data_IF_583811902190
#
_entry.id   IF_583811902190
#
_cell.length_a   1.000
_cell.length_b   1.000
_cell.length_c   1.000
_cell.angle_alpha   90.00
_cell.angle_beta   90.00
_cell.angle_gamma   90.00
#
_symmetry.space_group_name_H-M   'P 1'
#
loop_
_entity.id
_entity.type
_entity.pdbx_description
1 polymer ?
#
# COMPACT_ATOMS: atom_id res chain seq x y z
N UNK A 1 36.01 17.62 -8.09
CA UNK A 1 34.84 17.56 -6.77
C UNK A 1 34.71 16.69 -5.63
N UNK A 2 35.83 17.19 -4.03
CA UNK A 2 35.72 15.59 -3.52
C UNK A 2 34.82 15.55 -2.54
N UNK A 3 34.46 14.52 -1.67
CA UNK A 3 34.02 14.75 -0.77
C UNK A 3 33.83 15.77 0.57
N UNK A 4 35.09 16.28 1.37
CA UNK A 4 35.43 17.12 1.62
C UNK A 4 34.40 18.60 1.19
N UNK A 5 34.80 18.54 -0.23
CA UNK A 5 34.63 19.99 -0.98
C UNK A 5 33.02 20.18 -0.68
N UNK A 6 32.19 18.86 -1.28
CA UNK A 6 30.82 18.85 -1.16
C UNK A 6 30.69 19.42 -0.16
N UNK A 7 30.51 18.66 1.14
CA UNK A 7 30.36 18.55 2.86
C UNK A 7 30.79 20.01 3.11
N UNK A 8 31.39 21.24 2.40
CA UNK A 8 31.75 22.31 2.33
C UNK A 8 30.50 23.30 1.96
N UNK A 9 30.05 23.04 0.95
CA UNK A 9 29.36 23.38 0.02
C UNK A 9 27.97 23.39 0.45
N UNK A 10 27.66 22.02 0.94
CA UNK A 10 26.13 21.92 1.59
C UNK A 10 26.04 22.50 3.26
N UNK A 11 27.50 22.91 3.69
CA UNK A 11 27.04 23.25 5.21
C UNK A 11 27.21 24.54 4.83
N UNK A 12 27.81 25.45 4.15
CA UNK A 12 27.44 27.10 3.28
C UNK A 12 25.87 27.47 2.92
N UNK A 13 25.36 26.36 2.56
CA UNK A 13 23.79 26.85 1.69
C UNK A 13 22.74 26.40 2.98
N UNK A 14 22.85 25.97 4.28
CA UNK A 14 22.10 25.53 5.23
C UNK A 14 21.82 26.78 6.51
N UNK A 15 22.46 27.72 6.59
CA UNK A 15 22.61 29.03 6.73
C UNK A 15 22.10 30.25 6.21
N UNK A 16 22.37 29.98 4.87
CA UNK A 16 20.95 31.06 4.10
C UNK A 16 18.99 30.88 4.69
N UNK A 17 19.07 29.30 4.95
CA UNK A 17 17.31 29.06 4.71
C UNK A 17 17.20 29.11 5.97
N UNK A 18 17.60 29.00 7.01
CA UNK A 18 16.78 29.29 8.57
C UNK A 18 16.10 30.30 8.79
N UNK A 19 15.60 31.52 8.36
CA UNK A 19 15.10 32.58 8.28
C UNK A 19 13.72 32.63 7.75
N UNK A 20 13.82 32.05 6.85
CA UNK A 20 11.87 31.45 6.43
C UNK A 20 11.10 30.79 7.50
N UNK A 21 10.45 31.12 8.24
CA UNK A 21 9.48 30.22 8.70
C UNK A 21 8.38 29.72 7.65
N UNK A 22 8.80 28.27 6.84
CA UNK A 22 8.25 28.34 5.60
C UNK A 22 7.85 26.78 6.32
N UNK A 23 6.83 26.60 7.61
CA UNK A 23 5.77 25.75 7.69
C UNK A 23 5.25 25.54 6.54
N UNK A 24 5.16 25.14 5.49
CA UNK A 24 4.26 24.74 4.40
C UNK A 24 3.81 23.75 4.57
N UNK A 25 2.69 24.02 5.53
CA UNK A 25 1.52 23.05 5.61
C UNK A 25 0.97 22.82 4.27
N UNK A 26 1.86 22.37 3.73
CA UNK A 26 1.34 21.56 2.14
C UNK A 26 0.09 20.47 2.95
N UNK A 27 -1.43 21.12 2.49
CA UNK A 27 -2.26 19.84 3.47
C UNK A 27 -2.35 19.09 1.64
N UNK A 28 -2.48 17.70 2.42
CA UNK A 28 -2.49 16.95 0.85
C UNK A 28 -3.97 16.99 0.15
N UNK A 29 -3.73 17.83 -0.67
CA UNK A 29 -5.00 18.11 -1.33
C UNK A 29 -5.61 16.94 -2.15
N UNK A 30 -7.01 16.54 -2.04
CA UNK A 30 -7.17 15.24 -3.28
C UNK A 30 -7.35 15.33 -4.88
N UNK A 31 -6.03 14.48 -5.47
CA UNK A 31 -5.91 14.84 -6.60
C UNK A 31 -7.20 14.18 -7.50
N UNK A 32 -7.75 14.45 -8.47
CA UNK A 32 -8.60 13.78 -9.30
C UNK A 32 -7.43 12.68 -9.68
N UNK A 33 -8.70 11.90 -9.77
CA UNK A 33 -8.24 10.44 -10.87
C UNK A 33 -7.88 10.82 -11.88
N UNK A 34 -6.82 9.92 -12.54
CA UNK A 34 -6.82 9.94 -14.18
C UNK A 34 -7.97 9.62 -14.77
N UNK A 35 -8.50 10.13 -16.04
CA UNK A 35 -9.60 10.18 -16.82
C UNK A 35 -9.72 8.86 -17.67
N UNK A 36 -10.38 7.74 -17.15
CA UNK A 36 -10.71 6.18 -17.35
C UNK A 36 -9.90 5.74 -16.73
N UNK A 37 -9.24 5.53 -15.58
CA UNK A 37 -8.41 4.72 -14.91
C UNK A 37 -9.81 4.02 -14.30
N UNK A 38 -8.79 2.50 -14.15
CA UNK A 38 -8.94 1.45 -13.36
C UNK A 38 -9.19 1.88 -11.81
N UNK A 39 -10.26 0.91 -11.46
CA UNK A 39 -10.66 0.77 -10.19
C UNK A 39 -11.21 -0.65 -9.62
N UNK A 40 -11.17 -0.75 -7.90
CA UNK A 40 -11.46 -2.18 -7.79
C UNK A 40 -12.33 -1.97 -6.43
N UNK A 41 -13.74 -2.21 -6.80
CA UNK A 41 -14.45 -2.20 -5.76
C UNK A 41 -14.24 -4.02 -4.66
N UNK A 42 -14.45 -3.75 -3.91
CA UNK A 42 -13.82 -4.87 -2.31
C UNK A 42 -15.19 -4.17 -1.78
N UNK A 43 -16.41 -5.02 -1.46
CA UNK A 43 -17.52 -4.88 -0.65
C UNK A 43 -17.65 -6.33 0.38
N UNK A 44 -17.65 -5.88 1.38
CA UNK A 44 -17.13 -6.15 2.60
C UNK A 44 -18.49 -7.18 3.14
N UNK A 45 -19.89 -6.43 2.71
CA UNK A 45 -20.76 -6.91 3.07
C UNK A 45 -21.31 -7.97 2.44
N UNK A 46 -20.50 -8.59 0.68
CA UNK A 46 -20.77 -9.54 0.81
C UNK A 46 -20.03 -10.30 0.90
N UNK A 47 -18.53 -10.08 0.64
CA UNK A 47 -17.48 -10.70 1.63
C UNK A 47 -17.69 -11.95 2.24
N UNK A 48 -17.60 -13.48 2.23
CA UNK A 48 -17.74 -14.35 2.54
C UNK A 48 -16.55 -14.95 3.40
N UNK A 49 -15.60 -14.60 2.67
CA UNK A 49 -13.96 -15.12 3.54
C UNK A 49 -13.22 -16.29 2.94
N UNK A 50 -13.90 -16.60 1.70
CA UNK A 50 -13.69 -18.17 0.94
C UNK A 50 -12.40 -17.88 0.27
N UNK A 51 -11.63 -16.71 0.40
CA UNK A 51 -9.83 -16.65 0.19
C UNK A 51 -9.66 -17.13 -1.55
N UNK A 52 -11.19 -16.96 -2.20
CA UNK A 52 -11.28 -17.50 -3.85
C UNK A 52 -9.72 -16.37 -4.22
N UNK A 53 -9.82 -15.61 -4.43
CA UNK A 53 -9.47 -14.00 -4.32
C UNK A 53 -7.79 -13.86 -4.46
N UNK A 54 -7.71 -14.78 -3.47
CA UNK A 54 -6.02 -15.12 -2.65
C UNK A 54 -5.32 -15.97 -3.44
N UNK A 55 -5.92 -17.26 -3.16
CA UNK A 55 -5.86 -18.43 -4.32
C UNK A 55 -5.23 -17.97 -5.86
N UNK A 56 -6.43 -17.31 -6.67
CA UNK A 56 -6.77 -16.85 -8.09
C UNK A 56 -5.37 -16.19 -8.30
N UNK A 57 -5.24 -15.15 -7.17
CA UNK A 57 -3.85 -14.17 -6.89
C UNK A 57 -2.49 -14.78 -7.42
N UNK A 58 -2.18 -15.76 -6.51
CA UNK A 58 -0.98 -16.53 -6.63
C UNK A 58 -1.02 -17.14 -8.18
N UNK A 59 -1.99 -17.92 -8.05
CA UNK A 59 -2.07 -18.43 -9.71
C UNK A 59 -1.59 -17.81 -10.85
N UNK A 60 -2.27 -16.84 -10.92
CA UNK A 60 -1.92 -15.83 -12.05
C UNK A 60 -0.42 -15.12 -11.98
N UNK A 61 -0.17 -14.75 -10.79
CA UNK A 61 1.14 -14.48 -11.07
C UNK A 61 2.31 -15.20 -9.93
N UNK A 62 1.59 -16.52 -10.16
CA UNK A 62 3.60 -17.24 -9.44
C UNK A 62 4.13 -16.67 -8.75
N UNK A 63 3.85 -16.66 -7.93
CA UNK A 63 4.95 -15.92 -6.68
C UNK A 63 5.96 -17.20 -5.91
N UNK A 64 7.13 -17.05 -5.90
CA UNK A 64 7.44 -18.03 -4.79
C UNK A 64 7.35 -18.54 -3.73
N UNK A 65 7.14 -19.79 -3.74
CA UNK A 65 7.04 -20.42 -2.12
C UNK A 65 7.40 -19.66 -1.59
N UNK A 66 6.66 -19.24 0.12
CA UNK A 66 7.03 -18.41 1.18
C UNK A 66 8.15 -19.46 1.42
N UNK A 67 9.62 -19.51 1.39
CA UNK A 67 10.77 -20.20 2.10
C UNK A 67 10.49 -20.06 3.57
N UNK A 68 9.61 -19.58 4.52
CA UNK A 68 9.43 -19.99 6.01
C UNK A 68 7.94 -19.94 6.05
N UNK A 69 7.83 -20.70 7.44
CA UNK A 69 6.62 -21.15 7.86
C UNK A 69 5.94 -22.28 6.92
N UNK A 70 4.38 -22.37 7.53
CA UNK A 70 3.99 -23.57 6.64
C UNK A 70 3.46 -23.57 5.12
N UNK A 71 4.18 -24.49 4.10
CA UNK A 71 4.29 -24.34 3.33
C UNK A 71 2.49 -24.46 2.66
N UNK A 72 1.84 -23.58 2.56
CA UNK A 72 0.55 -23.40 2.55
C UNK A 72 0.56 -22.31 1.02
N UNK A 73 -0.36 -22.24 0.33
CA UNK A 73 -0.83 -21.36 -0.99
C UNK A 73 -0.52 -20.12 0.20
N UNK A 74 -1.28 -19.56 1.06
CA UNK A 74 -1.51 -18.17 1.92
C UNK A 74 -1.20 -18.20 3.32
N UNK A 75 -0.21 -17.60 3.94
CA UNK A 75 0.00 -17.11 5.17
C UNK A 75 -0.89 -15.80 5.34
N UNK A 76 -2.57 -15.81 5.45
CA UNK A 76 -3.39 -14.42 5.85
C UNK A 76 -2.83 -13.28 6.94
N UNK A 77 -2.19 -13.68 7.47
CA UNK A 77 -1.52 -13.12 8.61
C UNK A 77 -1.43 -11.50 8.08
N UNK A 78 -0.35 -11.62 7.48
CA UNK A 78 0.49 -10.29 6.36
C UNK A 78 0.88 -10.39 5.32
N UNK A 79 0.58 -9.43 4.31
CA UNK A 79 1.16 -8.95 3.01
C UNK A 79 2.70 -9.57 3.29
N UNK A 80 3.24 -10.50 1.78
CA UNK A 80 4.56 -10.97 1.59
C UNK A 80 5.12 -10.39 0.36
N UNK A 81 6.35 -10.28 0.01
CA UNK A 81 6.63 -10.72 -1.46
C UNK A 81 6.36 -12.15 -1.84
N UNK A 82 5.69 -13.01 -1.20
CA UNK A 82 5.05 -14.05 -1.81
C UNK A 82 3.85 -14.23 -2.05
N UNK A 83 2.94 -13.13 -1.58
CA UNK A 83 1.57 -13.19 -1.33
C UNK A 83 0.81 -11.93 -1.12
N UNK A 84 0.63 -11.53 -2.50
CA UNK A 84 0.01 -9.98 -2.39
C UNK A 84 -1.01 -9.86 -2.52
N UNK A 85 -1.94 -10.78 -2.27
CA UNK A 85 -3.72 -9.94 -1.24
C UNK A 85 -3.81 -10.96 -0.34
N UNK A 86 -4.36 -10.76 0.46
CA UNK A 86 -4.74 -11.57 1.73
C UNK A 86 -6.45 -11.19 2.18
N UNK A 87 -7.05 -12.29 2.66
CA UNK A 87 -8.26 -11.53 3.77
C UNK A 87 -8.11 -12.21 5.40
N UNK A 88 -7.97 -10.78 5.48
CA UNK A 88 -8.20 -10.89 6.88
C UNK A 88 -10.05 -10.91 7.83
N UNK A 89 -9.85 -11.51 9.09
CA UNK A 89 -11.20 -10.97 10.01
C UNK A 89 -10.62 -9.95 10.96
N UNK A 90 -11.61 -8.88 10.95
CA UNK A 90 -11.57 -8.17 11.94
C UNK A 90 -12.74 -8.78 12.65
N UNK A 91 -12.52 -8.86 14.36
CA UNK A 91 -13.49 -9.13 15.24
C UNK A 91 -13.68 -7.93 16.39
N UNK A 92 -14.89 -7.79 16.66
CA UNK A 92 -15.22 -6.92 18.14
C UNK A 92 -15.76 -8.02 19.30
N UNK A 93 -15.99 -8.08 20.59
CA UNK A 93 -15.83 -8.63 21.19
C UNK A 93 -16.52 -9.98 21.02
N UNK A 94 -17.25 -10.96 21.65
CA UNK A 94 -17.71 -12.44 20.82
C UNK A 94 -17.59 -12.82 19.05
N UNK A 95 -18.10 -11.98 18.21
CA UNK A 95 -17.50 -11.96 17.12
C UNK A 95 -18.42 -12.87 16.39
N UNK A 96 -19.90 -12.84 16.70
CA UNK A 96 -21.02 -14.14 16.15
C UNK A 96 -21.68 -13.18 15.04
N UNK A 97 -21.60 -12.06 14.82
CA UNK A 97 -22.41 -11.25 13.86
C UNK A 97 -21.40 -10.75 12.98
N UNK A 98 -21.69 -10.70 11.09
CA UNK A 98 -21.08 -10.58 10.50
C UNK A 98 -21.66 -8.88 10.53
N UNK A 99 -20.59 -7.71 9.91
CA UNK A 99 -20.78 -6.88 9.78
C UNK A 99 -22.04 -5.55 10.91
N UNK A 100 -21.21 -5.91 12.37
CA UNK A 100 -21.42 -5.45 12.86
C UNK A 100 -19.94 -5.03 13.99
N UNK A 101 -20.26 -3.63 14.27
CA UNK A 101 -19.32 -2.59 15.34
C UNK A 101 -19.05 -3.40 16.88
N UNK A 102 -20.55 -3.70 17.19
CA UNK A 102 -20.21 -4.25 18.76
C UNK A 102 -20.85 -5.94 18.33
N UNK A 103 -19.54 -6.83 19.50
CA UNK A 103 -19.79 -8.41 19.44
C UNK A 103 -19.90 -9.14 17.66
N UNK A 104 -19.34 -8.59 17.09
CA UNK A 104 -19.39 -8.56 15.43
C UNK A 104 -18.05 -8.82 14.41
N UNK A 105 -17.93 -9.29 13.54
CA UNK A 105 -17.01 -9.78 12.70
C UNK A 105 -17.09 -8.82 11.72
N UNK A 106 -15.90 -8.82 10.43
CA UNK A 106 -15.89 -8.11 9.12
C UNK A 106 -14.59 -8.87 8.83
N UNK A 107 -15.04 -9.02 7.17
CA UNK A 107 -13.80 -9.64 6.50
C UNK A 107 -13.00 -8.63 5.74
N UNK A 108 -11.60 -8.57 5.62
CA UNK A 108 -11.35 -7.41 5.69
C UNK A 108 -9.87 -7.95 3.99
N UNK A 109 -10.32 -7.36 2.73
CA UNK A 109 -9.33 -7.56 1.63
C UNK A 109 -7.63 -6.76 2.06
N UNK A 110 -7.04 -6.74 1.82
CA UNK A 110 -6.12 -6.74 2.01
C UNK A 110 -4.92 -6.31 0.92
N UNK A 111 -4.57 -6.05 0.12
CA UNK A 111 -3.56 -5.69 -1.30
C UNK A 111 -3.28 -4.12 -1.21
N UNK A 112 -2.43 -3.99 -2.75
CA UNK A 112 -2.36 -2.91 -3.04
C UNK A 112 -3.58 -1.80 -3.60
N UNK A 113 -3.38 -0.69 -2.99
CA UNK A 113 -4.93 0.23 -3.69
C UNK A 113 -4.67 1.24 -4.41
N UNK A 114 -3.42 0.96 -4.97
CA UNK A 114 -3.06 1.94 -6.32
C UNK A 114 -3.67 3.21 -6.41
N UNK A 115 -2.95 4.11 -5.37
CA UNK A 115 -3.41 5.37 -5.24
C UNK A 115 -3.46 6.34 -6.05
N UNK A 116 -4.58 7.55 -6.08
CA UNK A 116 -4.38 8.31 -7.03
C UNK A 116 -3.18 9.18 -6.58
N UNK A 117 -2.78 9.46 -5.77
CA UNK A 117 -1.49 10.00 -5.43
C UNK A 117 -0.62 9.01 -4.73
N UNK A 118 -0.11 8.15 -5.16
CA UNK A 118 1.10 7.11 -4.69
C UNK A 118 2.12 7.30 -4.31
N UNK A 119 2.16 7.73 -3.16
CA UNK A 119 3.89 8.05 -1.73
C UNK A 119 5.02 7.01 -1.91
N UNK A 120 4.81 5.77 -2.41
CA UNK A 120 5.20 4.94 -2.78
C UNK A 120 6.54 5.21 -4.02
N UNK A 121 5.54 5.58 -5.20
CA UNK A 121 5.94 6.09 -6.07
C UNK A 121 7.07 7.02 -5.95
N UNK A 122 5.98 8.40 -4.99
CA UNK A 122 6.73 9.68 -4.85
C UNK A 122 8.80 9.53 -4.32
N UNK A 123 8.25 8.80 -3.62
CA UNK A 123 9.47 8.18 -2.43
C UNK A 123 10.81 7.44 -2.77
N UNK A 124 10.20 6.74 -4.19
CA UNK A 124 11.44 6.12 -4.57
C UNK A 124 12.54 6.33 -5.28
N UNK A 125 13.72 6.26 -4.66
CA UNK A 125 14.90 7.39 -4.91
C UNK A 125 15.51 7.11 -6.42
N UNK A 126 15.20 5.38 -6.36
CA UNK A 126 15.83 4.98 -7.88
C UNK A 126 14.76 4.96 -9.29
N UNK A 127 13.70 5.34 -8.89
CA UNK A 127 12.51 5.45 -9.64
C UNK A 127 11.92 3.84 -10.13
N UNK A 128 12.03 2.97 -9.36
CA UNK A 128 11.98 1.34 -9.79
C UNK A 128 10.55 1.49 -9.78
N UNK A 129 9.64 2.29 -8.95
CA UNK A 129 8.40 2.00 -8.82
C UNK A 129 7.68 3.27 -9.48
N UNK A 130 6.50 2.87 -10.40
CA UNK A 130 5.85 3.92 -11.41
C UNK A 130 4.57 3.60 -11.23
N UNK A 131 3.69 4.63 -12.43
CA UNK A 131 2.18 4.98 -11.80
C UNK A 131 2.04 4.54 -13.65
N UNK A 132 1.37 3.61 -14.19
CA UNK A 132 0.57 3.80 -15.72
C UNK A 132 -0.10 5.30 -15.81
N UNK A 133 0.09 5.84 -16.87
CA UNK A 133 -0.39 6.96 -16.71
C UNK A 133 -2.02 6.96 -18.01
N UNK A 134 -2.54 6.03 -18.32
CA UNK A 134 -3.51 5.62 -19.07
C UNK A 134 -4.18 4.71 -18.13
N UNK A 135 -3.72 3.98 -17.02
CA UNK A 135 -4.53 3.02 -16.09
C UNK A 135 -4.80 3.02 -14.79
N UNK A 136 -3.66 4.15 -14.29
CA UNK A 136 -3.16 4.51 -13.25
C UNK A 136 -2.97 3.27 -12.14
N UNK A 137 -2.94 2.32 -12.84
CA UNK A 137 -1.77 0.84 -12.15
C UNK A 137 -0.64 1.57 -11.47
N UNK A 138 -0.58 1.55 -10.06
CA UNK A 138 0.99 1.73 -9.12
C UNK A 138 1.31 0.45 -10.00
#
# INVERSE_FOLDING_TARGET
MNRRDFIKAASGGALLLGAAPSVSHAAAENRPPIPGSLGMLYDSTLCVGCQACVTKCQDINFPARNPEGEQTWSNNDKLSPYTNNIIQVWRSGTGVNKDQEENGYAYIKKQCMHCVDPNCVSVCPVSALKKDPKTGIV
#
